data_IF_305245696365
#
_entry.id   IF_305245696365
#
_cell.length_a   1.000
_cell.length_b   1.000
_cell.length_c   1.000
_cell.angle_alpha   90.00
_cell.angle_beta   90.00
_cell.angle_gamma   90.00
#
_symmetry.space_group_name_H-M   'P 1'
#
loop_
_entity.id
_entity.type
_entity.pdbx_description
1 polymer ?
#
# COMPACT_ATOMS: atom_id res chain seq x y z
N UNK A 1 -8.32 5.35 19.03
CA UNK A 1 -8.89 4.82 20.20
C UNK A 1 -7.50 4.80 21.27
N UNK A 2 -7.79 5.35 22.43
CA UNK A 2 -6.94 5.21 23.67
C UNK A 2 -7.05 3.54 24.76
N UNK A 3 -8.39 2.88 24.41
CA UNK A 3 -7.99 1.63 25.15
C UNK A 3 -8.69 0.84 24.45
N UNK A 4 -7.70 -0.69 24.32
CA UNK A 4 -8.28 -1.79 23.55
C UNK A 4 -9.07 -2.98 23.79
N UNK A 5 -9.69 -2.39 24.93
CA UNK A 5 -10.95 -3.48 25.23
C UNK A 5 -12.42 -2.49 25.58
N UNK A 6 -13.48 -3.46 25.21
CA UNK A 6 -14.55 -2.87 25.42
C UNK A 6 -15.39 -3.93 26.50
N UNK A 7 -16.02 -2.93 27.25
CA UNK A 7 -16.49 -4.30 28.49
C UNK A 7 -17.59 -4.74 28.06
N UNK A 8 -17.35 -5.42 27.67
CA UNK A 8 -19.11 -7.03 26.97
C UNK A 8 -19.24 -7.51 27.71
N UNK A 9 -19.14 -7.86 29.65
CA UNK A 9 -19.57 -8.66 30.01
C UNK A 9 -20.61 -9.34 30.19
N UNK A 10 -21.39 -8.23 30.20
CA UNK A 10 -23.08 -8.26 30.28
C UNK A 10 -23.97 -7.24 29.49
N UNK A 11 -24.69 -7.61 28.60
CA UNK A 11 -25.51 -7.43 27.81
C UNK A 11 -26.60 -5.91 27.87
N UNK A 12 -26.30 -4.90 27.23
CA UNK A 12 -25.96 -4.85 26.25
C UNK A 12 -24.57 -4.15 25.68
N UNK A 13 -23.63 -4.46 25.42
CA UNK A 13 -22.58 -3.51 25.17
C UNK A 13 -21.73 -2.73 24.52
N UNK A 14 -23.25 -2.40 24.14
CA UNK A 14 -23.46 -0.75 23.53
C UNK A 14 -24.62 -0.51 23.22
N UNK A 15 -24.71 0.95 22.99
CA UNK A 15 -26.16 1.28 22.30
C UNK A 15 -26.18 2.44 21.51
N UNK A 16 -27.53 2.45 20.23
CA UNK A 16 -27.17 3.35 19.65
C UNK A 16 -28.58 4.95 20.26
N UNK A 17 -27.73 5.91 20.15
CA UNK A 17 -28.54 6.85 20.78
C UNK A 17 -29.46 7.15 19.94
N UNK A 18 -30.64 8.23 20.09
CA UNK A 18 -31.89 8.83 19.42
C UNK A 18 -30.87 9.42 17.90
N UNK A 19 -29.68 10.07 18.06
CA UNK A 19 -29.49 10.87 16.70
C UNK A 19 -28.53 10.07 16.51
N UNK A 20 -28.29 8.81 16.36
CA UNK A 20 -27.56 7.69 15.21
C UNK A 20 -26.69 7.61 15.61
N UNK A 21 -25.67 8.44 17.18
CA UNK A 21 -24.65 8.17 17.16
C UNK A 21 -24.03 6.72 17.91
N UNK A 22 -23.44 5.68 18.17
CA UNK A 22 -22.93 4.60 18.65
C UNK A 22 -22.07 4.89 20.26
N UNK A 23 -22.46 4.07 20.90
CA UNK A 23 -22.06 4.21 22.49
C UNK A 23 -21.15 2.86 23.05
N UNK A 24 -20.38 2.96 23.05
CA UNK A 24 -19.88 1.71 23.55
C UNK A 24 -18.63 1.85 25.30
N UNK A 25 -19.18 0.95 25.74
CA UNK A 25 -18.25 1.19 27.28
C UNK A 25 -17.30 0.46 27.19
N UNK A 26 -16.24 1.24 27.56
CA UNK A 26 -14.89 0.66 27.72
C UNK A 26 -14.23 0.74 29.56
N UNK A 27 -12.88 0.19 29.27
CA UNK A 27 -12.28 0.43 30.99
C UNK A 27 -11.37 1.85 31.03
N UNK A 28 -11.55 3.06 30.12
CA UNK A 28 -10.93 4.17 30.32
C UNK A 28 -12.44 5.14 30.13
N UNK A 29 -13.94 5.01 30.21
CA UNK A 29 -14.99 5.97 29.88
C UNK A 29 -15.60 5.20 28.75
N UNK A 30 -16.72 6.01 28.23
CA UNK A 30 -17.09 6.12 26.97
C UNK A 30 -16.48 6.58 25.75
N UNK A 31 -16.63 5.03 24.82
CA UNK A 31 -16.79 5.96 23.37
C UNK A 31 -17.59 6.38 22.61
N UNK A 32 -17.71 7.02 21.92
CA UNK A 32 -18.49 7.57 20.74
C UNK A 32 -18.30 7.48 19.47
N UNK A 33 -19.26 6.85 18.91
CA UNK A 33 -18.77 7.10 16.93
C UNK A 33 -19.75 7.34 16.66
N UNK A 34 -19.62 8.27 15.40
CA UNK A 34 -20.68 8.72 14.50
C UNK A 34 -20.44 7.74 13.32
N UNK A 35 -21.60 6.75 12.95
CA UNK A 35 -21.46 5.86 11.53
C UNK A 35 -21.47 6.58 10.27
N UNK A 36 -22.18 8.12 10.10
CA UNK A 36 -22.86 8.75 9.23
C UNK A 36 -21.26 9.64 8.72
N UNK A 37 -21.07 9.82 9.75
CA UNK A 37 -19.71 10.70 9.66
C UNK A 37 -18.18 10.17 9.78
N UNK A 38 -17.91 9.36 9.16
CA UNK A 38 -16.23 8.32 9.13
C UNK A 38 -15.42 8.67 7.95
N UNK A 39 -14.34 9.60 8.96
CA UNK A 39 -13.19 10.26 8.19
C UNK A 39 -12.66 9.06 7.45
N UNK A 40 -12.69 9.52 6.09
CA UNK A 40 -12.76 8.72 5.14
C UNK A 40 -11.03 9.87 4.60
N UNK A 41 -10.15 8.56 4.32
CA UNK A 41 -8.36 9.48 4.03
C UNK A 41 -8.86 9.34 2.22
N UNK A 42 -8.81 10.88 1.69
CA UNK A 42 -8.82 10.40 0.21
C UNK A 42 -8.01 10.97 -0.02
N UNK A 43 -6.88 10.92 0.13
CA UNK A 43 -5.09 11.40 -0.19
C UNK A 43 -4.29 9.80 -0.62
N UNK A 44 -4.29 9.63 -1.75
CA UNK A 44 -3.34 8.55 -2.16
C UNK A 44 -2.11 8.86 -1.96
N UNK A 45 -1.34 7.59 -1.36
CA UNK A 45 0.20 7.92 -1.12
C UNK A 45 1.04 7.78 -2.60
N UNK A 46 2.14 8.71 -2.47
CA UNK A 46 2.99 8.94 -3.29
C UNK A 46 3.78 7.54 -2.80
N UNK A 47 4.30 7.05 -4.45
CA UNK A 47 4.95 6.19 -4.52
C UNK A 47 6.19 6.11 -4.75
N UNK A 48 7.37 5.42 -4.37
CA UNK A 48 8.95 5.81 -4.51
C UNK A 48 9.28 4.61 -4.81
N UNK A 49 10.37 4.21 -6.12
CA UNK A 49 11.04 3.57 -6.39
C UNK A 49 12.43 3.45 -5.07
N UNK A 50 12.43 2.47 -4.34
CA UNK A 50 13.99 2.73 -3.82
C UNK A 50 15.12 2.28 -3.76
N UNK A 51 15.12 0.75 -5.17
CA UNK A 51 16.00 0.20 -5.31
C UNK A 51 15.95 -0.35 -6.56
N UNK A 52 17.01 -0.48 -7.41
CA UNK A 52 17.09 -1.62 -8.65
C UNK A 52 18.17 -1.98 -8.77
N UNK A 53 17.99 -3.24 -9.06
CA UNK A 53 18.85 -4.43 -9.15
C UNK A 53 19.46 -5.67 -10.02
N UNK A 54 19.88 -5.54 -10.65
CA UNK A 54 19.91 -6.98 -11.92
C UNK A 54 21.39 -7.44 -11.10
N UNK A 55 20.98 -8.96 -11.39
CA UNK A 55 22.01 -9.63 -10.84
C UNK A 55 22.30 -9.58 -9.00
N UNK A 56 21.74 -8.90 -8.31
CA UNK A 56 21.59 -8.17 -6.97
C UNK A 56 22.90 -6.89 -7.01
N UNK A 57 23.16 -6.55 -8.15
CA UNK A 57 23.85 -5.19 -8.47
C UNK A 57 23.32 -4.07 -8.24
N UNK A 58 23.02 -3.31 -7.59
CA UNK A 58 22.50 -1.86 -7.56
C UNK A 58 22.89 -1.21 -8.89
N UNK A 59 21.62 -1.00 -9.45
CA UNK A 59 22.04 0.37 -10.61
C UNK A 59 22.01 1.83 -10.06
N UNK A 60 23.82 2.36 -10.56
CA UNK A 60 23.80 3.94 -9.69
C UNK A 60 22.68 4.65 -10.82
N UNK A 61 21.85 5.10 -9.93
CA UNK A 61 20.61 6.54 -10.50
C UNK A 61 19.35 5.91 -10.76
N UNK A 62 19.07 4.74 -9.91
CA UNK A 62 17.43 4.05 -10.04
C UNK A 62 16.52 5.52 -9.72
N UNK A 63 17.12 6.24 -8.83
CA UNK A 63 16.17 7.06 -8.23
C UNK A 63 16.00 8.50 -8.99
N UNK A 64 17.28 8.84 -10.21
CA UNK A 64 17.42 10.39 -10.60
C UNK A 64 17.08 10.18 -11.77
N UNK A 65 17.51 8.40 -12.93
CA UNK A 65 16.92 8.20 -14.01
C UNK A 65 15.75 7.35 -14.40
N UNK A 66 14.67 7.42 -15.27
CA UNK A 66 13.34 6.76 -15.30
C UNK A 66 14.05 5.81 -16.18
N UNK A 67 15.28 5.33 -17.15
CA UNK A 67 15.76 4.78 -18.24
C UNK A 67 17.04 3.81 -17.76
N UNK A 68 17.24 2.75 -18.43
CA UNK A 68 18.31 1.74 -17.61
C UNK A 68 18.56 0.90 -19.01
N UNK A 69 19.87 1.01 -19.61
CA UNK A 69 20.32 -0.06 -20.44
C UNK A 69 20.72 -1.57 -19.52
N UNK A 70 19.88 -2.66 -20.02
CA UNK A 70 20.44 -3.85 -19.80
C UNK A 70 21.56 -4.57 -20.49
N UNK A 71 22.66 -5.07 -19.74
CA UNK A 71 23.44 -6.19 -20.95
C UNK A 71 22.68 -6.94 -20.86
N UNK A 72 22.62 -7.77 -22.00
CA UNK A 72 22.34 -9.09 -22.54
C UNK A 72 23.23 -10.12 -21.12
N UNK A 73 22.41 -10.83 -20.80
CA UNK A 73 22.49 -12.32 -19.93
C UNK A 73 22.54 -12.13 -18.81
N UNK A 74 21.80 -10.64 -17.92
CA UNK A 74 21.36 -10.25 -16.92
C UNK A 74 19.87 -11.30 -16.90
N UNK A 75 19.89 -12.34 -15.80
CA UNK A 75 19.04 -13.23 -15.60
C UNK A 75 17.54 -12.98 -14.14
N UNK A 76 18.14 -11.78 -13.47
CA UNK A 76 17.14 -11.35 -12.25
C UNK A 76 17.44 -9.93 -12.30
N UNK A 77 16.34 -9.56 -11.84
CA UNK A 77 15.59 -8.37 -11.87
C UNK A 77 14.58 -7.98 -10.57
N UNK A 78 15.18 -7.40 -9.45
CA UNK A 78 14.26 -6.67 -8.71
C UNK A 78 14.31 -5.22 -8.53
N UNK A 79 13.37 -4.73 -8.38
CA UNK A 79 12.49 -3.61 -7.81
C UNK A 79 11.92 -3.34 -6.25
N UNK A 80 12.40 -2.75 -5.70
CA UNK A 80 12.09 -2.12 -4.83
C UNK A 80 11.26 -0.94 -4.13
N UNK A 81 10.37 -0.94 -3.75
CA UNK A 81 9.10 0.03 -3.61
C UNK A 81 8.36 0.22 -2.46
N UNK A 82 8.06 1.54 -2.43
CA UNK A 82 7.28 2.23 -0.90
C UNK A 82 6.53 3.32 -1.48
N UNK A 83 5.47 3.24 0.02
CA UNK A 83 4.79 4.24 -0.25
C UNK A 83 4.71 5.12 0.90
N UNK A 84 4.62 6.40 0.89
CA UNK A 84 4.36 6.96 2.58
C UNK A 84 2.93 7.37 2.33
N UNK A 85 2.10 6.80 3.83
CA UNK A 85 1.05 7.41 4.43
C UNK A 85 1.38 7.74 5.94
N UNK A 86 1.03 8.51 5.86
CA UNK A 86 1.96 9.08 7.40
C UNK A 86 0.73 8.74 8.82
N UNK A 87 -0.46 8.62 8.08
CA UNK A 87 -1.95 8.31 9.15
C UNK A 87 -1.96 7.26 9.32
N UNK A 88 -1.67 5.56 8.32
CA UNK A 88 -1.56 4.72 9.11
C UNK A 88 -0.46 3.84 8.14
N UNK A 89 0.60 3.49 8.82
CA UNK A 89 1.75 2.60 7.83
C UNK A 89 1.27 1.05 7.61
N UNK A 90 0.70 0.28 8.23
CA UNK A 90 0.64 -0.94 8.34
C UNK A 90 -0.54 -1.38 6.78
N UNK A 91 -1.05 -0.97 6.65
CA UNK A 91 -2.27 -0.94 5.53
C UNK A 91 -2.22 -0.85 4.39
N UNK A 92 -1.20 -0.22 3.72
CA UNK A 92 -1.09 0.15 2.20
C UNK A 92 -0.43 -0.85 1.41
N UNK A 93 -1.76 -0.70 0.33
CA UNK A 93 -1.48 -2.32 -0.46
C UNK A 93 -0.84 -1.55 -2.05
N UNK A 94 -0.36 -2.66 -2.74
CA UNK A 94 0.46 -2.21 -3.53
C UNK A 94 -0.35 -3.06 -4.82
N UNK A 95 0.27 -2.49 -6.15
CA UNK A 95 -0.11 -3.30 -7.34
C UNK A 95 0.91 -2.71 -8.48
N UNK A 96 1.60 -4.15 -9.11
CA UNK A 96 2.91 -3.40 -9.79
C UNK A 96 2.57 -4.04 -11.77
N UNK A 97 2.74 -3.76 -12.58
CA UNK A 97 2.83 -4.49 -13.58
C UNK A 97 3.87 -3.87 -14.71
N UNK A 98 4.99 -5.21 -14.89
CA UNK A 98 5.51 -4.63 -15.91
C UNK A 98 5.37 -4.59 -17.87
N UNK A 99 5.20 -3.28 -18.30
CA UNK A 99 4.46 -3.55 -19.32
C UNK A 99 5.54 -4.18 -20.47
N UNK A 100 4.72 -5.01 -21.16
CA UNK A 100 5.52 -5.85 -22.20
C UNK A 100 6.27 -7.00 -21.99
N UNK A 101 5.27 -7.49 -20.71
CA UNK A 101 5.54 -8.90 -19.93
C UNK A 101 4.67 -9.20 -19.27
N UNK A 102 3.94 -8.54 -18.41
CA UNK A 102 2.57 -9.05 -17.74
C UNK A 102 1.18 -8.37 -18.35
N UNK A 103 0.58 -9.17 -18.52
CA UNK A 103 -0.82 -9.01 -19.18
C UNK A 103 -1.90 -8.18 -18.41
N UNK A 104 -1.70 -8.40 -16.95
CA UNK A 104 -2.60 -7.60 -16.26
C UNK A 104 -1.54 -7.04 -14.78
N UNK A 105 -2.42 -6.42 -14.29
CA UNK A 105 -1.70 -5.91 -12.64
C UNK A 105 -1.66 -6.97 -11.87
N UNK A 106 -0.17 -7.14 -10.85
CA UNK A 106 0.05 -7.74 -10.25
C UNK A 106 -0.43 -7.65 -8.58
N UNK A 107 -1.40 -8.14 -8.36
CA UNK A 107 -1.66 -7.60 -6.66
C UNK A 107 -0.57 -8.07 -5.83
N UNK A 108 0.44 -7.26 -4.93
CA UNK A 108 1.46 -7.89 -4.16
C UNK A 108 1.13 -7.57 -2.72
N UNK A 109 -0.02 -6.69 -2.77
CA UNK A 109 -0.74 -6.68 -0.86
C UNK A 109 0.46 -5.49 -0.60
N UNK A 110 0.97 -6.42 0.61
CA UNK A 110 2.13 -5.53 1.40
C UNK A 110 3.47 -5.68 1.19
N UNK A 111 3.95 -6.64 0.11
CA UNK A 111 4.72 -6.69 -0.38
C UNK A 111 5.83 -5.53 -0.86
N UNK A 112 6.82 -5.58 -1.30
CA UNK A 112 7.45 -4.08 -1.65
C UNK A 112 8.42 -4.41 -2.61
N UNK A 113 8.71 -5.40 -3.24
CA UNK A 113 9.56 -6.16 -4.06
C UNK A 113 8.91 -6.75 -5.34
N UNK A 114 9.01 -6.25 -6.27
CA UNK A 114 9.10 -6.87 -7.68
C UNK A 114 9.67 -7.42 -7.76
N UNK A 115 10.30 -8.76 -8.22
CA UNK A 115 10.96 -9.80 -8.90
C UNK A 115 10.65 -10.54 -10.15
N UNK A 116 11.58 -10.53 -11.15
CA UNK A 116 11.13 -10.82 -12.55
C UNK A 116 12.61 -11.83 -12.85
N UNK A 117 12.53 -12.73 -13.93
CA UNK A 117 13.81 -13.46 -14.14
C UNK A 117 13.08 -13.59 -15.45
N UNK A 118 14.51 -14.38 -16.32
CA UNK A 118 14.98 -14.82 -17.61
C UNK A 118 14.23 -13.74 -18.64
N UNK A 119 13.84 -11.85 -18.13
CA UNK A 119 13.20 -10.94 -19.61
C UNK A 119 14.12 -11.39 -20.79
N UNK A 120 13.34 -11.36 -21.78
CA UNK A 120 13.66 -11.49 -22.87
C UNK A 120 13.74 -9.80 -23.24
N UNK A 121 15.09 -9.91 -24.63
CA UNK A 121 15.97 -8.62 -24.42
C UNK A 121 14.37 -7.88 -25.21
N UNK A 122 14.13 -6.44 -24.75
CA UNK A 122 13.29 -5.89 -25.11
C UNK A 122 12.95 -4.55 -24.10
N UNK A 123 12.34 -3.75 -24.61
CA UNK A 123 11.77 -2.46 -24.01
C UNK A 123 10.32 -2.76 -22.80
N UNK A 124 11.14 -2.58 -21.65
CA UNK A 124 9.92 -2.72 -20.77
C UNK A 124 9.62 -1.49 -20.13
N UNK A 125 8.45 -1.03 -19.47
CA UNK A 125 8.22 0.07 -18.26
C UNK A 125 7.32 -0.62 -17.26
N UNK A 126 8.10 -0.49 -16.02
CA UNK A 126 7.54 -0.43 -14.23
C UNK A 126 6.41 0.16 -14.15
N UNK A 127 5.35 0.04 -13.92
CA UNK A 127 4.70 0.81 -13.18
C UNK A 127 4.24 0.11 -11.59
N UNK A 128 4.07 0.89 -10.62
CA UNK A 128 3.44 0.66 -9.55
C UNK A 128 2.63 1.41 -8.61
N UNK A 129 1.77 1.07 -8.36
CA UNK A 129 0.66 2.07 -7.60
C UNK A 129 0.11 1.35 -6.08
N UNK A 130 -0.21 2.34 -5.43
CA UNK A 130 -0.42 2.19 -3.80
C UNK A 130 -2.09 2.51 -3.41
N UNK A 131 -2.46 2.10 -2.25
CA UNK A 131 -3.45 1.96 -1.88
C UNK A 131 -3.64 2.20 -0.68
N UNK A 132 -4.20 3.26 -0.13
CA UNK A 132 -4.61 3.52 1.67
C UNK A 132 -5.23 2.63 1.95
N UNK A 133 -5.47 2.75 3.32
CA UNK A 133 -6.15 2.40 3.96
C UNK A 133 -7.57 2.48 3.71
N UNK A 134 -8.02 2.94 3.30
CA UNK A 134 -9.71 3.52 2.60
C UNK A 134 -9.98 2.81 1.46
N UNK A 135 -9.04 2.41 0.35
CA UNK A 135 -9.08 1.64 -0.82
C UNK A 135 -8.92 2.64 -1.48
N UNK A 136 -8.44 4.38 -1.26
CA UNK A 136 -8.11 5.27 -2.76
C UNK A 136 -6.67 4.68 -3.08
N UNK A 137 -6.26 4.42 -4.63
CA UNK A 137 -5.45 4.03 -5.52
C UNK A 137 -4.69 5.55 -5.52
N UNK A 138 -3.48 4.90 -5.86
CA UNK A 138 -2.77 6.59 -6.31
C UNK A 138 -2.89 6.10 -8.53
N UNK A 139 -3.37 7.28 -8.89
CA UNK A 139 -3.52 6.78 -10.33
C UNK A 139 -2.30 7.17 -10.98
N UNK A 140 -1.49 7.66 -10.82
CA UNK A 140 -0.38 8.68 -11.05
C UNK A 140 1.02 8.02 -11.17
N UNK A 141 0.77 6.80 -10.64
CA UNK A 141 2.19 5.86 -10.79
C UNK A 141 3.39 5.66 -12.29
#
# INVERSE_FOLDING_TARGET
MRAAECNGGHQPAGCRARDGRLWFPTVKGAVVMDPENIPVNPLPPPVLIEQVLFDRVPITGALTKSDFIVSPGTEKFEISYTACSLLATPRVRFKYRLEGFDRDWVEAGSERIARYTNLPPRHYTFRVIACNEDGVWNQSG
#
